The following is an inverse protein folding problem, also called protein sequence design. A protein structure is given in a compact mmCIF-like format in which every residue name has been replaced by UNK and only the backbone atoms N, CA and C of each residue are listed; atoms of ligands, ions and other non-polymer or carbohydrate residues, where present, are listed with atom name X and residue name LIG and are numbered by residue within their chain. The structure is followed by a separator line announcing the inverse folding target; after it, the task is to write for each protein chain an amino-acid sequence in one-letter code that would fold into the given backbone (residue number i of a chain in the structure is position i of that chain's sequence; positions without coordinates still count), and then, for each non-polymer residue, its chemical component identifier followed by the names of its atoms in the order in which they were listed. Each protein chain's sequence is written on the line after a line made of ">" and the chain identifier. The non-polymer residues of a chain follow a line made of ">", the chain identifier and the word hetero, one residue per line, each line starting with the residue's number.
data_IF_815524375993
#
_entry.id   IF_815524375993
#
_cell.length_a   1.000
_cell.length_b   1.000
_cell.length_c   1.000
_cell.angle_alpha   90.00
_cell.angle_beta   90.00
_cell.angle_gamma   90.00
#
_symmetry.space_group_name_H-M   'P 1'
#
loop_
_entity.id
_entity.type
_entity.pdbx_description
1 polymer ?
#
# COMPACT_ATOMS: atom_id res chain seq x y z
N UNK A 1 -9.20 -2.42 18.18
CA UNK A 1 -8.70 -1.43 17.58
C UNK A 1 -8.86 -2.31 16.28
N UNK A 2 -8.92 -1.76 14.75
CA UNK A 2 -9.15 -2.14 13.42
C UNK A 2 -7.76 -2.29 13.11
N UNK A 3 -7.78 -3.81 13.33
CA UNK A 3 -6.13 -4.40 12.65
C UNK A 3 -5.50 -4.07 11.23
N UNK A 4 -6.54 -3.94 10.26
CA UNK A 4 -6.92 -3.65 8.85
C UNK A 4 -6.36 -1.95 8.81
N UNK A 5 -6.13 -0.88 10.00
CA UNK A 5 -6.39 -0.07 10.10
C UNK A 5 -5.03 0.47 10.03
N UNK A 6 -3.82 -0.54 11.20
CA UNK A 6 -2.93 -0.18 11.63
C UNK A 6 -2.16 -0.78 10.56
N UNK A 7 -2.66 -1.88 9.63
CA UNK A 7 -1.98 -2.44 8.58
C UNK A 7 -1.62 -1.40 7.32
N UNK A 8 -2.90 -0.96 7.27
CA UNK A 8 -2.89 0.03 6.07
C UNK A 8 -1.74 1.14 6.00
N UNK A 9 -2.09 1.73 7.18
CA UNK A 9 -0.89 2.56 7.86
C UNK A 9 0.67 2.16 7.39
N UNK A 10 0.69 0.58 8.12
CA UNK A 10 2.23 0.35 7.96
C UNK A 10 2.77 -0.01 6.38
N UNK A 11 1.35 -0.08 5.70
CA UNK A 11 1.68 -0.20 3.82
C UNK A 11 1.97 1.16 3.63
N UNK A 12 1.29 1.93 4.01
CA UNK A 12 1.83 3.70 3.70
C UNK A 12 2.90 3.83 3.74
N UNK A 13 3.17 3.91 5.01
CA UNK A 13 4.65 4.17 5.51
C UNK A 13 5.91 3.91 4.99
N UNK A 14 5.78 2.14 4.26
CA UNK A 14 6.57 1.35 3.87
C UNK A 14 6.79 1.53 2.51
N UNK A 15 5.59 1.84 1.79
CA UNK A 15 6.16 3.13 0.59
C UNK A 15 5.98 4.55 0.52
N UNK A 16 6.19 4.85 1.30
CA UNK A 16 6.81 5.95 1.50
C UNK A 16 8.17 6.29 1.59
N UNK A 17 8.70 5.51 2.33
CA UNK A 17 10.19 5.47 2.78
C UNK A 17 10.68 4.64 1.64
N UNK A 18 10.54 3.45 1.00
CA UNK A 18 10.73 3.14 -0.41
C UNK A 18 10.61 4.25 -1.37
N UNK A 19 9.84 4.74 -1.84
CA UNK A 19 9.96 5.80 -3.05
C UNK A 19 10.67 7.20 -2.47
N UNK A 20 10.83 7.37 -1.60
CA UNK A 20 11.23 8.87 -0.80
C UNK A 20 10.50 9.45 -1.20
N UNK A 21 9.06 9.85 -0.77
CA UNK A 21 8.15 10.76 -1.11
C UNK A 21 7.68 11.01 0.03
N UNK A 22 6.55 12.39 0.09
CA UNK A 22 6.13 12.68 1.62
C UNK A 22 4.75 11.69 1.70
N UNK A 23 4.65 11.45 3.13
CA UNK A 23 3.02 10.96 3.36
C UNK A 23 2.11 11.54 2.80
N UNK A 24 1.89 12.68 2.58
CA UNK A 24 0.67 13.17 1.22
C UNK A 24 0.37 12.94 0.40
N UNK A 25 1.57 12.79 -0.62
CA UNK A 25 1.58 12.11 -1.79
C UNK A 25 1.13 10.82 -2.02
N UNK A 26 2.11 9.86 -0.86
CA UNK A 26 1.94 8.62 -1.20
C UNK A 26 0.32 8.21 -0.83
N UNK A 27 -0.41 9.09 0.56
CA UNK A 27 -1.60 9.09 0.18
C UNK A 27 -2.24 9.39 -0.82
N UNK A 28 -2.15 10.53 -1.75
CA UNK A 28 -3.01 10.75 -2.83
C UNK A 28 -2.83 9.37 -3.96
N UNK A 29 -2.13 8.87 -3.83
CA UNK A 29 -1.24 7.57 -4.88
C UNK A 29 -2.29 6.76 -4.73
N UNK A 30 -2.33 6.32 -3.27
CA UNK A 30 -3.07 5.16 -2.83
C UNK A 30 -4.69 5.34 -3.12
N UNK A 31 -5.11 7.07 -2.91
CA UNK A 31 -6.22 7.08 -3.17
C UNK A 31 -6.70 7.35 -4.43
N UNK A 32 -6.10 7.65 -5.06
CA UNK A 32 -6.35 7.80 -6.42
C UNK A 32 -6.42 6.50 -7.39
N UNK A 33 -5.15 5.34 -6.81
CA UNK A 33 -5.42 4.16 -7.36
C UNK A 33 -6.63 3.30 -6.93
N UNK A 34 -7.23 3.41 -5.76
CA UNK A 34 -7.93 3.09 -4.80
C UNK A 34 -7.02 1.59 -4.34
N UNK A 35 -5.49 1.97 -3.28
CA UNK A 35 -4.70 1.02 -3.36
C UNK A 35 -5.05 0.55 -1.70
N UNK A 36 -6.46 1.59 -0.87
CA UNK A 36 -6.61 1.35 0.05
C UNK A 36 -7.31 -0.39 0.19
N UNK A 37 -8.40 -0.15 -0.95
CA UNK A 37 -9.61 -1.17 -1.07
C UNK A 37 -8.71 -2.70 -1.21
N UNK A 38 -7.86 -2.57 -1.98
CA UNK A 38 -6.81 -3.00 -2.49
C UNK A 38 -5.78 -4.01 -1.25
N UNK A 39 -5.65 -3.50 -0.39
CA UNK A 39 -4.74 -3.63 0.77
C UNK A 39 -6.02 -4.05 1.57
N UNK A 40 -7.10 -3.90 1.85
CA UNK A 40 -8.01 -4.49 2.91
C UNK A 40 -8.70 -5.95 2.43
N UNK A 41 -8.45 -6.01 0.74
CA UNK A 41 -9.28 -7.27 -0.01
C UNK A 41 -8.19 -8.20 0.27
N UNK A 42 -7.12 -7.71 0.25
CA UNK A 42 -5.54 -8.95 0.11
C UNK A 42 -4.91 -9.15 1.82
N UNK A 43 -5.96 -8.33 2.37
CA UNK A 43 -4.62 -8.55 4.08
C UNK A 43 -4.68 -9.60 4.81
N UNK A 44 -5.10 -10.63 4.85
CA UNK A 44 -4.93 -12.26 4.87
C UNK A 44 -3.27 -12.88 4.26
N UNK A 45 -3.08 -12.32 2.88
CA UNK A 45 -2.41 -12.44 2.22
C UNK A 45 -1.31 -11.78 2.70
N UNK A 46 -1.63 -10.25 2.91
CA UNK A 46 -0.38 -9.74 2.93
C UNK A 46 0.33 -9.19 4.00
N UNK A 47 -0.48 -9.17 4.92
CA UNK A 47 -0.05 -9.42 6.44
C UNK A 47 1.34 -10.72 6.87
N UNK A 48 1.32 -11.79 6.23
CA UNK A 48 2.60 -12.49 6.17
C UNK A 48 3.66 -12.86 5.62
N UNK A 49 3.57 -11.93 4.61
CA UNK A 49 4.74 -10.85 3.62
C UNK A 49 5.62 -10.66 4.25
N UNK A 50 6.77 -10.19 3.72
CA UNK A 50 7.26 -9.15 3.83
C UNK A 50 7.46 -7.56 3.41
N UNK A 51 8.17 -6.56 4.42
CA UNK A 51 7.68 -5.02 3.72
C UNK A 51 8.16 -4.92 2.53
N UNK A 52 9.08 -5.31 1.70
CA UNK A 52 9.65 -5.37 0.82
C UNK A 52 8.74 -5.60 -0.94
N UNK A 53 7.91 -6.76 -0.17
CA UNK A 53 6.90 -7.13 -1.13
C UNK A 53 6.00 -6.72 -1.38
N UNK A 54 5.38 -6.00 -0.21
CA UNK A 54 4.17 -5.30 -0.17
C UNK A 54 4.04 -4.66 -1.19
N UNK A 55 5.46 -3.73 -1.03
CA UNK A 55 5.53 -2.06 -1.67
C UNK A 55 5.59 -2.32 -3.19
N UNK A 56 6.83 -3.63 -3.61
CA UNK A 56 7.07 -4.25 -4.67
C UNK A 56 5.46 -4.76 -5.58
N UNK A 57 4.15 -5.29 -4.81
CA UNK A 57 3.06 -5.49 -5.19
C UNK A 57 2.08 -4.62 -5.17
N UNK A 58 1.91 -3.37 -4.51
CA UNK A 58 1.94 -1.83 -4.73
C UNK A 58 2.01 -1.20 -5.81
N UNK A 59 3.36 -1.16 -6.09
CA UNK A 59 3.39 -0.58 -7.55
C UNK A 59 3.21 -1.44 -8.43
N UNK A 60 3.25 -2.89 -8.65
CA UNK A 60 2.82 -3.48 -9.53
C UNK A 60 1.33 -3.57 -10.15
N UNK A 61 0.71 -3.17 -8.62
CA UNK A 61 -1.14 -2.80 -8.83
C UNK A 61 -1.21 -1.55 -9.52
N UNK A 62 -0.44 -0.75 -9.16
CA UNK A 62 -0.34 0.89 -9.34
C UNK A 62 -0.21 1.31 -11.24
N UNK A 63 0.49 0.44 -11.44
CA UNK A 63 1.26 0.57 -13.13
C UNK A 63 0.10 -0.29 -13.73
N UNK A 64 -0.07 -1.54 -12.96
CA UNK A 64 -1.52 -2.30 -14.08
C UNK A 64 -2.76 -1.27 -14.30
N UNK A 65 -2.75 -0.40 -13.30
CA UNK A 65 -4.00 0.16 -13.54
C UNK A 65 -3.97 1.70 -14.64
N UNK A 66 -2.51 1.82 -14.67
CA UNK A 66 -2.49 3.08 -15.40
C UNK A 66 -2.35 2.37 -17.16
N UNK A 67 -2.51 1.40 -17.74
CA UNK A 67 -1.93 0.96 -18.80
C UNK A 67 -3.22 0.24 -19.46
#
# INVERSE_FOLDING_TARGET
>A
MNRSIDFTVFCLESYKRSHNITGKDALKIFNDNKVFDYIKSFYDVLHSTGQDYIVEDIDVYINSRRN
#
